data_IF_839766293319
#
_entry.id   IF_839766293319
#
_cell.length_a   1.000
_cell.length_b   1.000
_cell.length_c   1.000
_cell.angle_alpha   90.00
_cell.angle_beta   90.00
_cell.angle_gamma   90.00
#
_symmetry.space_group_name_H-M   'P 1'
#
loop_
_entity.id
_entity.type
_entity.pdbx_description
1 polymer ?
#
# COMPACT_ATOMS: atom_id res chain seq x y z
N UNK A 1 -5.29 -19.35 -4.71
CA UNK A 1 -6.30 -19.39 -3.62
C UNK A 1 -7.59 -19.79 -3.63
N UNK A 2 -7.84 -20.07 -5.17
CA UNK A 2 -9.39 -21.03 -5.43
C UNK A 2 -8.96 -22.36 -4.48
N UNK A 3 -7.55 -22.66 -4.80
CA UNK A 3 -7.36 -24.48 -4.11
C UNK A 3 -7.77 -24.52 -2.53
N UNK A 4 -7.57 -23.03 -1.86
CA UNK A 4 -8.00 -22.77 -0.79
C UNK A 4 -9.68 -22.54 -0.58
N UNK A 5 -10.65 -22.94 -1.43
CA UNK A 5 -11.69 -22.24 -1.16
C UNK A 5 -12.30 -20.74 -0.97
N UNK A 6 -11.10 -19.95 -1.42
CA UNK A 6 -10.97 -18.56 -1.54
C UNK A 6 -12.72 -18.69 -2.16
N UNK A 7 -13.37 -17.82 -2.43
CA UNK A 7 -14.30 -17.40 -3.84
C UNK A 7 -15.12 -16.05 -3.45
N UNK A 8 -14.03 -15.38 -2.54
CA UNK A 8 -14.64 -13.97 -2.55
C UNK A 8 -13.41 -12.76 -2.39
N UNK A 9 -13.19 -12.04 -3.24
CA UNK A 9 -11.80 -10.90 -3.08
C UNK A 9 -12.09 -9.84 -2.93
N UNK A 10 -11.69 -8.94 -1.84
CA UNK A 10 -11.39 -7.76 -1.65
C UNK A 10 -9.83 -7.27 -1.80
N UNK A 11 -9.98 -6.13 -2.92
CA UNK A 11 -8.13 -5.74 -3.30
C UNK A 11 -8.06 -4.51 -2.44
N UNK A 12 -7.07 -4.21 -1.72
CA UNK A 12 -6.83 -2.80 -1.23
C UNK A 12 -5.38 -2.50 -1.94
N UNK A 13 -5.49 -0.98 -3.11
CA UNK A 13 -4.08 -0.65 -3.31
C UNK A 13 -3.77 0.09 -2.34
N UNK A 14 -1.87 0.05 -1.82
CA UNK A 14 -1.35 0.51 -1.43
C UNK A 14 -0.91 2.00 -1.85
N UNK A 15 -0.81 2.35 -3.02
CA UNK A 15 -0.85 3.53 -3.76
C UNK A 15 -0.88 3.53 -5.30
N UNK A 16 -0.74 4.55 -5.92
CA UNK A 16 -0.66 4.53 -7.06
C UNK A 16 0.25 4.15 -8.51
N UNK A 17 1.36 3.69 -7.98
CA UNK A 17 2.50 3.03 -8.09
C UNK A 17 2.22 1.98 -9.20
N UNK A 18 3.01 1.49 -10.44
CA UNK A 18 2.31 0.81 -11.61
C UNK A 18 2.48 -0.57 -10.99
N UNK A 19 3.96 -0.88 -10.71
CA UNK A 19 3.89 -2.21 -10.34
C UNK A 19 2.90 -2.57 -8.62
N UNK A 20 1.62 -1.81 -8.31
CA UNK A 20 0.97 -1.81 -7.58
C UNK A 20 -0.60 -2.17 -7.89
N UNK A 21 -0.45 -1.87 -9.58
CA UNK A 21 -2.11 -1.58 -9.74
C UNK A 21 -2.25 -2.11 -11.18
N UNK A 22 -0.93 -3.13 -11.66
CA UNK A 22 -0.79 -3.71 -12.98
C UNK A 22 -1.55 -5.14 -13.05
N UNK A 23 -1.95 -5.99 -11.92
CA UNK A 23 -2.44 -6.82 -11.27
C UNK A 23 -3.81 -6.58 -11.41
N UNK A 24 -3.97 -5.50 -11.94
CA UNK A 24 -6.19 -5.28 -11.18
C UNK A 24 -7.02 -5.61 -12.34
N UNK A 25 -6.53 -5.89 -13.41
CA UNK A 25 -7.73 -6.33 -14.37
C UNK A 25 -8.08 -7.90 -13.97
N UNK A 26 -6.92 -8.83 -13.03
CA UNK A 26 -7.28 -10.22 -12.77
C UNK A 26 -8.62 -10.27 -11.32
N UNK A 27 -8.72 -8.83 -10.93
CA UNK A 27 -9.68 -8.56 -10.02
C UNK A 27 -10.55 -7.48 -10.12
N UNK A 28 -11.19 -7.45 -11.80
CA UNK A 28 -11.75 -6.42 -11.88
C UNK A 28 -13.38 -6.80 -12.07
N UNK A 29 -13.60 -7.59 -11.42
CA UNK A 29 -15.17 -8.37 -10.98
C UNK A 29 -15.05 -8.34 -9.02
N UNK A 30 -14.02 -7.90 -8.66
CA UNK A 30 -13.82 -7.69 -7.13
C UNK A 30 -14.07 -6.19 -6.90
N UNK A 31 -14.61 -6.38 -5.26
CA UNK A 31 -13.97 -4.88 -4.93
C UNK A 31 -13.17 -4.35 -5.00
N UNK A 32 -11.97 -2.78 -5.22
CA UNK A 32 -10.89 -2.75 -5.21
C UNK A 32 -11.32 -1.43 -4.57
N UNK A 33 -10.60 -1.21 -3.32
CA UNK A 33 -10.12 -0.14 -2.48
C UNK A 33 -9.30 0.53 -2.23
N UNK A 34 -9.27 1.59 -2.51
CA UNK A 34 -8.14 2.87 -2.61
C UNK A 34 -8.39 4.02 -1.87
N UNK A 35 -7.48 5.33 -1.46
CA UNK A 35 -7.79 5.91 -0.91
C UNK A 35 -8.19 6.94 -2.14
N UNK A 36 -8.98 8.36 -1.74
CA UNK A 36 -9.26 9.38 -2.88
C UNK A 36 -8.38 9.79 -3.51
N UNK A 37 -6.93 9.95 -3.34
CA UNK A 37 -5.63 10.45 -3.81
C UNK A 37 -5.38 9.33 -5.02
N UNK A 38 -5.43 8.11 -4.39
CA UNK A 38 -4.68 7.14 -5.37
C UNK A 38 -5.39 7.01 -6.22
N UNK A 39 -7.14 7.22 -6.64
CA UNK A 39 -8.19 7.51 -7.21
C UNK A 39 -7.61 8.26 -8.07
N UNK A 40 -7.78 9.36 -7.73
CA UNK A 40 -7.34 10.60 -8.14
C UNK A 40 -6.12 10.57 -9.36
N UNK A 41 -4.76 10.67 -8.71
CA UNK A 41 -3.99 9.86 -9.54
C UNK A 41 -3.95 9.13 -10.82
N UNK A 42 -4.70 8.21 -10.58
CA UNK A 42 -4.88 7.42 -11.73
C UNK A 42 -5.88 7.91 -12.45
N UNK A 43 -7.11 8.46 -12.32
CA UNK A 43 -7.88 8.92 -13.50
C UNK A 43 -7.14 10.29 -14.01
N UNK A 44 -6.25 10.61 -13.47
CA UNK A 44 -5.80 12.18 -13.91
C UNK A 44 -4.45 11.44 -15.32
N UNK A 45 -4.34 10.62 -15.25
CA UNK A 45 -2.53 9.74 -15.55
C UNK A 45 -2.94 8.56 -16.55
N UNK A 46 -4.48 7.96 -16.39
CA UNK A 46 -4.81 7.05 -16.81
C UNK A 46 -4.49 6.86 -18.26
N UNK A 47 -4.96 7.81 -19.19
CA UNK A 47 -4.10 7.94 -20.93
C UNK A 47 -2.71 7.48 -21.16
N UNK A 48 -1.84 8.06 -20.05
CA UNK A 48 -0.42 8.02 -19.91
C UNK A 48 -0.14 6.77 -19.80
N UNK A 49 -0.57 5.68 -18.90
CA UNK A 49 -0.61 4.41 -17.97
C UNK A 49 -0.85 3.35 -19.36
N UNK A 50 -2.72 3.67 -19.71
CA UNK A 50 -2.96 2.85 -21.15
C UNK A 50 -1.84 2.96 -21.88
N UNK A 51 -1.68 3.88 -22.40
CA UNK A 51 -0.64 3.70 -23.63
C UNK A 51 0.68 3.57 -23.43
N UNK A 52 0.95 3.45 -21.97
CA UNK A 52 2.51 2.83 -21.90
C UNK A 52 3.76 3.98 -22.02
N UNK A 53 3.23 5.17 -21.67
CA UNK A 53 4.32 6.81 -21.33
C UNK A 53 4.60 7.43 -20.14
N UNK A 54 3.60 6.67 -19.15
CA UNK A 54 3.81 7.11 -18.12
C UNK A 54 4.73 6.34 -17.46
N UNK A 55 5.37 6.96 -16.80
CA UNK A 55 6.96 6.26 -15.78
C UNK A 55 7.27 4.65 -17.12
N UNK A 56 7.68 4.99 -18.43
CA UNK A 56 7.58 4.10 -19.34
C UNK A 56 6.39 2.53 -19.46
N UNK A 57 7.05 1.76 -20.21
CA UNK A 57 6.46 0.47 -20.31
C UNK A 57 6.81 -0.35 -19.19
N UNK A 58 5.74 -1.77 -19.27
CA UNK A 58 4.39 -1.63 -19.79
C UNK A 58 3.46 -1.14 -19.67
N UNK A 59 2.51 -1.15 -20.98
CA UNK A 59 1.13 -0.14 -20.93
C UNK A 59 0.37 -1.46 -20.19
N UNK A 60 -0.57 -0.37 -19.43
CA UNK A 60 -1.71 -1.14 -18.26
C UNK A 60 -3.00 -0.84 -19.39
N UNK A 61 -3.60 -1.69 -19.71
CA UNK A 61 -4.85 -1.31 -20.50
C UNK A 61 -5.30 -2.76 -20.82
N UNK A 62 -6.57 -2.82 -20.05
CA UNK A 62 -7.70 -1.42 -19.22
C UNK A 62 -6.76 -1.15 -18.28
N UNK A 63 -6.75 0.02 -17.45
CA UNK A 63 -6.52 0.20 -16.48
C UNK A 63 -7.85 0.42 -15.50
N UNK A 64 -7.75 -0.74 -14.72
CA UNK A 64 -8.65 -0.87 -13.47
C UNK A 64 -8.93 0.36 -12.65
N UNK A 65 -10.03 1.11 -12.61
CA UNK A 65 -10.20 1.97 -10.96
C UNK A 65 -10.84 1.13 -10.13
N UNK A 66 -10.38 2.06 -8.80
CA UNK A 66 -10.84 1.72 -7.88
C UNK A 66 -12.81 1.70 -8.03
N UNK A 67 -13.10 0.70 -7.20
CA UNK A 67 -14.54 0.86 -6.96
C UNK A 67 -15.27 1.42 -5.53
N UNK A 68 -14.21 1.11 -5.15
CA UNK A 68 -14.43 2.09 -3.74
C UNK A 68 -12.89 3.07 -3.03
N UNK A 69 -13.64 4.18 -2.88
CA UNK A 69 -12.63 5.35 -2.29
C UNK A 69 -12.95 5.68 -0.65
N UNK A 70 -11.65 6.34 -0.05
CA UNK A 70 -11.84 6.70 1.55
C UNK A 70 -10.80 7.76 1.41
N UNK A 71 -11.22 8.27 2.57
CA UNK A 71 -10.51 9.47 2.90
C UNK A 71 -9.61 9.38 4.32
N UNK A 72 -8.50 9.46 5.39
CA UNK A 72 -7.88 9.25 5.81
C UNK A 72 -7.71 7.80 6.33
N UNK A 73 -8.93 7.44 7.33
CA UNK A 73 -9.38 5.89 7.41
C UNK A 73 -10.75 5.37 7.16
N UNK A 74 -10.13 3.92 7.13
CA UNK A 74 -11.69 3.44 6.92
C UNK A 74 -11.18 1.62 7.77
N UNK A 75 -12.05 1.45 8.44
CA UNK A 75 -12.27 0.51 9.39
C UNK A 75 -13.48 -0.92 8.21
N UNK A 76 -12.48 -1.84 8.37
CA UNK A 76 -13.15 -2.90 7.21
C UNK A 76 -12.85 -4.24 8.55
N UNK A 77 -14.01 -5.49 8.16
CA UNK A 77 -14.38 -6.89 8.99
C UNK A 77 -13.88 -7.73 7.91
N UNK A 78 -13.86 -8.28 7.80
CA UNK A 78 -13.14 -9.61 7.42
C UNK A 78 -13.12 -10.87 7.83
N UNK A 79 -14.39 -11.63 7.64
CA UNK A 79 -14.35 -12.89 9.04
C UNK A 79 -14.22 -12.24 10.04
N UNK A 80 -13.59 -12.70 11.08
CA UNK A 80 -13.53 -11.75 12.39
C UNK A 80 -12.34 -11.04 12.65
N UNK A 81 -11.85 -10.48 11.66
CA UNK A 81 -10.45 -10.07 11.90
C UNK A 81 -10.92 -8.51 11.49
N UNK A 82 -10.65 -7.46 12.64
CA UNK A 82 -11.08 -6.17 12.32
C UNK A 82 -9.66 -5.81 11.26
N UNK A 83 -9.85 -4.91 10.76
CA UNK A 83 -8.22 -4.06 9.64
C UNK A 83 -9.11 -2.73 9.34
N UNK A 84 -7.81 -1.80 9.80
CA UNK A 84 -8.33 -0.52 9.49
C UNK A 84 -6.72 -0.19 8.27
N UNK A 85 -7.49 0.40 7.52
CA UNK A 85 -6.80 1.28 6.07
C UNK A 85 -6.58 2.46 6.22
N UNK A 86 -5.58 3.09 6.49
CA UNK A 86 -4.85 4.28 7.26
C UNK A 86 -3.84 4.77 5.93
N UNK A 87 -4.82 6.56 5.66
CA UNK A 87 -3.48 6.53 4.94
C UNK A 87 -2.61 7.38 5.30
N UNK A 88 -1.05 7.26 5.08
CA UNK A 88 0.29 8.11 5.36
C UNK A 88 1.05 8.49 4.15
N UNK A 89 1.39 9.85 4.61
CA UNK A 89 2.12 10.59 3.74
C UNK A 89 3.27 10.31 3.60
N UNK A 90 3.94 9.11 3.45
CA UNK A 90 4.98 8.35 3.35
C UNK A 90 5.14 7.80 2.24
N UNK A 91 6.59 7.57 1.52
CA UNK A 91 6.74 7.16 0.00
C UNK A 91 5.93 7.90 -1.08
N UNK A 92 4.79 8.48 -0.68
CA UNK A 92 4.00 8.49 -1.84
C UNK A 92 2.87 9.81 -0.91
N UNK A 93 2.16 10.75 -1.42
CA UNK A 93 1.07 11.41 -0.65
C UNK A 93 -0.06 10.66 -0.71
N UNK A 94 -0.52 9.73 -1.26
CA UNK A 94 -1.86 8.49 -1.40
C UNK A 94 -1.32 6.91 -0.77
N UNK A 95 0.06 7.33 0.15
CA UNK A 95 0.68 6.07 0.56
C UNK A 95 -0.87 5.02 1.74
N UNK A 96 -1.23 3.71 1.51
CA UNK A 96 -1.97 2.80 2.54
C UNK A 96 -1.23 2.36 3.00
N UNK A 97 -1.70 2.06 4.14
CA UNK A 97 -1.05 1.00 5.17
C UNK A 97 -2.10 0.24 5.15
N UNK A 98 -2.56 -1.64 6.05
CA UNK A 98 -3.38 -2.17 6.54
C UNK A 98 -3.12 -2.28 8.07
N UNK A 99 -3.33 -2.12 9.04
CA UNK A 99 -3.49 -2.11 10.12
C UNK A 99 -4.22 -3.34 11.05
N UNK A 100 -3.87 -4.02 11.68
CA UNK A 100 -4.31 -5.17 11.71
C UNK A 100 -4.39 -5.07 13.58
N UNK A 101 -5.41 -4.23 14.78
CA UNK A 101 -4.45 -4.09 16.07
C UNK A 101 -4.66 -5.36 16.81
N UNK A 102 -5.85 -6.54 16.37
CA UNK A 102 -5.43 -7.28 17.59
C UNK A 102 -3.98 -8.17 17.31
N UNK A 103 -3.54 -8.41 16.16
CA UNK A 103 -2.20 -9.13 16.26
C UNK A 103 -1.30 -7.82 15.97
N UNK A 104 -1.24 -6.91 16.05
CA UNK A 104 0.03 -5.66 16.03
C UNK A 104 0.61 -5.84 14.78
N UNK A 105 -0.27 -6.55 13.65
CA UNK A 105 0.40 -6.79 12.32
C UNK A 105 -0.11 -5.40 10.99
N UNK A 106 1.07 -5.26 10.64
CA UNK A 106 1.09 -3.46 10.23
C UNK A 106 1.59 -4.10 8.29
N UNK A 107 0.51 -3.68 7.49
CA UNK A 107 1.11 -4.60 6.04
C UNK A 107 1.39 -2.99 5.79
N UNK A 108 2.57 -2.91 5.20
CA UNK A 108 3.10 -1.54 5.44
C UNK A 108 2.73 -0.63 3.75
N UNK A 109 3.25 -1.84 2.98
CA UNK A 109 3.01 -1.50 1.66
C UNK A 109 4.77 -0.84 1.07
N UNK A 110 4.35 0.31 0.46
CA UNK A 110 6.16 0.41 0.16
C UNK A 110 6.23 1.86 1.09
N UNK A 111 5.21 2.47 2.10
CA UNK A 111 5.44 2.75 3.45
C UNK A 111 6.77 3.25 3.92
N UNK A 112 7.01 1.33 4.02
CA UNK A 112 8.25 1.26 4.95
C UNK A 112 8.87 0.11 3.57
N UNK A 113 10.11 0.27 3.26
CA UNK A 113 10.95 -0.81 2.86
C UNK A 113 12.54 -1.34 3.40
N UNK A 114 12.97 -2.57 2.75
CA UNK A 114 13.80 -2.90 3.36
C UNK A 114 14.35 -3.81 1.74
N UNK A 115 16.10 -3.34 1.53
CA UNK A 115 17.17 -2.90 2.31
C UNK A 115 17.46 -1.25 1.89
N UNK A 116 16.66 -0.81 0.66
CA UNK A 116 17.15 0.71 0.12
C UNK A 116 15.83 1.26 0.03
N UNK A 117 15.41 2.33 1.21
CA UNK A 117 13.94 2.94 0.78
C UNK A 117 14.00 4.08 -0.02
N UNK A 118 12.75 3.50 -1.00
CA UNK A 118 12.35 3.87 -2.45
C UNK A 118 11.97 5.57 -2.03
N UNK A 119 12.89 6.97 -1.97
CA UNK A 119 12.23 8.37 -1.73
C UNK A 119 11.68 8.76 -3.24
N UNK A 120 10.33 8.34 -3.29
CA UNK A 120 9.59 8.80 -4.62
C UNK A 120 9.36 10.31 -4.57
N UNK A 121 8.81 10.86 -3.14
CA UNK A 121 9.04 12.58 -3.15
C UNK A 121 9.86 13.09 -1.99
N UNK A 122 11.14 13.18 -3.13
CA UNK A 122 12.43 13.93 -2.09
C UNK A 122 12.34 15.13 -1.29
N UNK A 123 11.36 15.96 -2.39
CA UNK A 123 10.99 17.77 -2.00
C UNK A 123 10.04 17.20 -0.68
N UNK A 124 9.48 16.44 -0.24
CA UNK A 124 8.26 16.08 0.80
C UNK A 124 8.46 14.85 2.11
N UNK A 125 10.25 15.12 2.42
CA UNK A 125 10.69 14.53 3.48
C UNK A 125 10.45 15.32 4.60
N UNK A 126 9.97 16.73 4.83
CA UNK A 126 9.34 17.32 6.19
C UNK A 126 8.30 17.01 6.17
N UNK A 127 7.64 16.36 5.38
CA UNK A 127 6.17 15.77 5.55
C UNK A 127 6.12 13.91 6.02
N UNK A 128 6.88 13.69 5.48
CA UNK A 128 7.00 12.08 5.85
C UNK A 128 7.74 11.89 7.16
N UNK A 129 8.70 12.57 7.70
CA UNK A 129 8.88 12.45 8.98
C UNK A 129 8.44 12.17 10.30
N UNK A 130 7.38 13.31 10.22
CA UNK A 130 6.32 13.46 11.41
C UNK A 130 5.34 12.13 11.14
N UNK A 131 5.03 11.56 9.67
CA UNK A 131 4.06 10.31 9.55
C UNK A 131 4.71 9.32 9.97
N UNK A 132 6.03 8.98 9.66
CA UNK A 132 6.56 8.12 10.22
C UNK A 132 6.45 7.86 11.77
N UNK A 133 6.48 9.52 12.48
CA UNK A 133 6.10 9.12 14.08
C UNK A 133 4.77 9.05 14.55
N UNK A 134 4.23 9.06 13.90
CA UNK A 134 2.55 9.12 13.29
C UNK A 134 2.35 7.40 13.51
N UNK A 135 2.82 6.74 12.46
CA UNK A 135 2.87 5.07 12.10
C UNK A 135 3.57 4.54 13.23
N UNK A 136 4.90 4.98 13.70
CA UNK A 136 5.19 4.39 14.81
C UNK A 136 4.31 4.12 16.13
N UNK A 137 3.47 5.15 16.89
CA UNK A 137 2.59 4.88 17.44
C UNK A 137 1.24 4.11 17.28
N UNK A 138 0.98 3.67 16.06
CA UNK A 138 0.46 2.60 16.01
C UNK A 138 1.07 1.08 16.81
N UNK A 139 2.17 0.82 16.96
CA UNK A 139 2.52 0.01 17.63
C UNK A 139 2.97 -1.31 17.36
N UNK A 140 3.04 -1.19 16.29
CA UNK A 140 2.86 -2.47 15.51
C UNK A 140 4.07 -3.54 15.88
N UNK A 141 4.02 -4.68 15.81
CA UNK A 141 5.13 -5.46 16.46
C UNK A 141 5.83 -6.43 15.16
N UNK A 142 4.67 -6.82 14.39
CA UNK A 142 5.06 -7.43 12.62
C UNK A 142 4.82 -6.22 11.73
N UNK A 143 6.19 -6.29 10.38
CA UNK A 143 5.61 -5.33 9.11
C UNK A 143 6.37 -6.13 8.42
N UNK A 144 5.31 -6.19 7.63
CA UNK A 144 5.55 -6.92 6.25
C UNK A 144 5.30 -5.53 5.60
N UNK A 145 6.42 -5.43 4.48
CA UNK A 145 6.55 -4.19 3.75
C UNK A 145 6.43 -4.48 1.85
N UNK A 146 5.93 -4.31 1.17
CA UNK A 146 5.91 -4.92 -0.20
C UNK A 146 7.18 -5.22 -0.80
N UNK A 147 8.19 -4.41 -0.77
CA UNK A 147 9.41 -4.49 -0.98
C UNK A 147 10.70 -5.09 -0.04
N UNK A 148 10.98 -6.28 0.35
CA UNK A 148 11.63 -6.48 1.51
C UNK A 148 12.33 -7.81 1.29
N UNK A 149 13.27 -8.42 2.09
CA UNK A 149 13.51 -9.44 2.46
C UNK A 149 13.37 -10.63 2.01
N UNK A 150 12.87 -11.35 1.03
CA UNK A 150 11.89 -12.74 1.23
C UNK A 150 12.02 -13.48 2.50
N UNK A 151 13.63 -13.77 2.91
CA UNK A 151 13.61 -14.81 4.19
C UNK A 151 12.67 -14.16 5.06
N UNK A 152 13.48 -12.73 5.46
CA UNK A 152 12.49 -12.44 6.19
C UNK A 152 10.84 -12.00 6.59
N UNK A 153 10.51 -11.69 5.27
CA UNK A 153 9.21 -11.75 5.06
C UNK A 153 8.73 -13.17 5.42
N UNK A 154 9.23 -14.08 5.02
CA UNK A 154 8.85 -15.50 5.06
C UNK A 154 8.39 -15.94 6.61
N UNK A 155 9.27 -15.46 7.79
CA UNK A 155 9.10 -15.57 9.22
C UNK A 155 8.25 -14.81 9.82
N UNK A 156 7.99 -13.62 9.40
CA UNK A 156 6.84 -13.14 9.95
C UNK A 156 7.47 -11.52 9.61
N UNK A 157 8.34 -11.14 9.02
CA UNK A 157 8.24 -10.08 8.54
C UNK A 157 9.45 -9.08 9.52
N UNK A 158 9.39 -7.91 9.85
CA UNK A 158 10.10 -6.31 10.44
C UNK A 158 9.51 -6.43 11.95
N UNK A 159 10.18 -6.19 12.75
CA UNK A 159 9.86 -5.08 14.20
C UNK A 159 9.78 -3.70 13.70
N UNK A 160 9.64 -2.78 14.78
CA UNK A 160 9.52 -1.59 15.23
C UNK A 160 10.83 -1.20 14.67
N UNK A 161 11.86 -1.53 14.72
CA UNK A 161 13.35 -1.51 14.14
C UNK A 161 13.39 -0.49 12.76
N UNK A 162 12.53 -1.31 11.99
CA UNK A 162 12.10 -0.73 10.17
C UNK A 162 11.32 1.01 10.41
N UNK A 163 10.54 0.66 10.69
CA UNK A 163 10.10 2.48 10.72
C UNK A 163 11.20 3.30 11.40
N UNK A 164 12.59 3.35 12.29
CA UNK A 164 13.53 4.10 12.82
C UNK A 164 14.63 4.06 11.88
N UNK A 165 14.75 2.70 11.18
CA UNK A 165 15.96 2.91 10.03
C UNK A 165 15.20 3.60 9.13
N UNK A 166 14.02 3.17 8.80
CA UNK A 166 13.38 4.58 7.74
C UNK A 166 13.69 5.73 8.20
N UNK A 167 13.31 5.96 9.14
CA UNK A 167 13.57 8.00 10.07
C UNK A 167 14.97 8.24 9.88
N UNK A 168 15.84 7.18 9.73
CA UNK A 168 17.24 7.52 9.94
C UNK A 168 18.23 7.81 8.53
N UNK A 169 17.35 7.05 7.66
CA UNK A 169 18.07 7.21 6.38
C UNK A 169 17.61 8.51 5.39
#
# INVERSE_FOLDING_TARGET
LSARGVTKFTVVLSHWHLDHIAGNEVFSDCEIIACAKTAGHLARHRNAIEIGTYDGPPAISPLVMPTRTFEDRLSLRIGDTDVELIEFDIHRDDGVVLWLPHTRLLLAGDTLEDSVTYVAEPDNLTRHLPELDRLAKLGATHILPNHGCPDRIAIGGYDAGLIRATARY
#
